data_IF_029617989219
#
_entry.id   IF_029617989219
#
_cell.length_a   1.000
_cell.length_b   1.000
_cell.length_c   1.000
_cell.angle_alpha   90.00
_cell.angle_beta   90.00
_cell.angle_gamma   90.00
#
_symmetry.space_group_name_H-M   'P 1'
#
loop_
_entity.id
_entity.type
_entity.pdbx_description
1 polymer ?
#
# COMPACT_ATOMS: atom_id res chain seq x y z
N UNK A 1 11.28 17.93 7.36
CA UNK A 1 11.06 16.50 7.91
C UNK A 1 10.55 16.55 8.58
N UNK A 2 9.56 16.26 9.38
CA UNK A 2 8.45 15.79 10.25
C UNK A 2 9.04 14.15 11.06
N UNK A 3 10.01 14.01 10.66
CA UNK A 3 10.45 12.60 11.49
C UNK A 3 9.52 11.53 10.99
N UNK A 4 8.98 11.46 9.78
CA UNK A 4 8.23 10.31 9.23
C UNK A 4 9.13 9.01 8.84
N UNK A 5 8.74 7.78 8.94
CA UNK A 5 9.58 6.34 9.41
C UNK A 5 9.18 5.94 7.45
N UNK A 6 7.43 6.54 7.41
CA UNK A 6 6.97 5.67 5.91
C UNK A 6 5.92 6.59 6.21
N UNK A 7 5.38 6.72 4.45
CA UNK A 7 3.92 7.27 3.89
C UNK A 7 3.09 6.16 3.75
N UNK A 8 1.90 6.17 4.20
CA UNK A 8 0.59 5.49 3.62
C UNK A 8 -0.10 6.06 2.91
N UNK A 9 -0.08 5.52 1.48
CA UNK A 9 -1.31 5.88 0.58
C UNK A 9 -2.82 5.24 0.62
N UNK A 10 -3.24 5.35 1.91
CA UNK A 10 -4.28 5.34 2.11
C UNK A 10 -5.71 5.70 1.60
N UNK A 11 -6.15 6.40 0.60
CA UNK A 11 -6.99 6.92 -0.55
C UNK A 11 -7.08 5.76 -1.88
N UNK A 12 -7.39 5.57 -2.10
CA UNK A 12 -8.02 4.62 -3.35
C UNK A 12 -7.54 5.05 -4.48
N UNK A 13 -7.16 6.50 -4.78
CA UNK A 13 -6.56 7.34 -6.15
C UNK A 13 -5.05 7.58 -5.94
N UNK A 14 -4.61 7.24 -4.37
CA UNK A 14 -3.14 7.32 -4.53
C UNK A 14 -2.12 5.94 -5.46
N UNK A 15 -2.48 4.84 -5.11
CA UNK A 15 -2.08 3.82 -5.34
C UNK A 15 -2.15 3.88 -6.89
N UNK A 16 -2.79 4.44 -7.46
CA UNK A 16 -3.18 4.94 -8.85
C UNK A 16 -2.04 6.08 -9.33
N UNK A 17 -2.41 6.60 -8.85
CA UNK A 17 -1.28 8.45 -8.78
C UNK A 17 0.25 8.09 -9.00
N UNK A 18 0.24 7.41 -7.76
CA UNK A 18 1.74 7.02 -7.57
C UNK A 18 2.54 5.44 -7.98
N UNK A 19 1.80 4.48 -8.48
CA UNK A 19 1.91 3.77 -9.59
C UNK A 19 3.16 4.01 -10.00
N UNK A 20 4.45 3.01 -10.22
CA UNK A 20 6.15 3.04 -10.53
C UNK A 20 6.45 4.33 -10.32
N UNK A 21 5.99 5.67 -9.55
CA UNK A 21 6.94 6.27 -9.30
C UNK A 21 7.89 6.02 -8.12
N UNK A 22 9.17 6.38 -7.85
CA UNK A 22 9.92 6.29 -7.10
C UNK A 22 10.32 8.41 -6.24
N UNK A 23 8.89 7.79 -4.97
CA UNK A 23 8.77 8.59 -4.21
C UNK A 23 10.02 9.44 -3.07
N UNK A 24 11.05 8.55 -3.37
CA UNK A 24 12.37 9.09 -2.37
C UNK A 24 11.73 9.09 -0.72
N UNK A 25 10.92 8.42 -0.40
CA UNK A 25 11.02 7.56 0.99
C UNK A 25 9.73 6.43 0.61
N UNK A 26 10.16 5.90 2.08
CA UNK A 26 9.11 4.49 2.03
C UNK A 26 8.19 4.79 2.16
N UNK A 27 7.48 3.53 0.87
CA UNK A 27 5.42 3.80 0.81
C UNK A 27 5.30 2.72 1.41
N UNK A 28 3.72 2.91 1.93
CA UNK A 28 3.26 1.94 2.21
C UNK A 28 1.38 2.12 1.15
N UNK A 29 1.76 1.16 0.26
CA UNK A 29 0.39 0.94 -1.06
C UNK A 29 -0.44 0.46 -0.05
N UNK A 30 -1.48 1.35 0.49
CA UNK A 30 -2.93 0.82 0.91
C UNK A 30 -3.80 -0.29 0.28
N UNK A 31 -3.73 -0.03 -1.11
CA UNK A 31 -4.44 -0.30 -2.97
C UNK A 31 -3.85 -1.91 -2.23
N UNK A 32 -2.89 -2.01 -2.88
CA UNK A 32 -1.62 -3.18 -2.89
C UNK A 32 -1.91 -4.02 -1.55
N UNK A 33 -2.02 -3.55 -0.42
CA UNK A 33 -1.97 -4.28 1.09
C UNK A 33 -3.08 -4.88 0.80
N UNK A 34 -4.47 -4.29 0.88
CA UNK A 34 -5.92 -5.03 1.09
C UNK A 34 -6.38 -5.68 -0.23
N UNK A 35 -5.28 -5.73 -1.63
CA UNK A 35 -5.46 -6.76 -2.75
C UNK A 35 -4.99 -8.01 -2.05
N UNK A 36 -3.63 -8.12 -1.44
CA UNK A 36 -2.75 -9.44 -0.53
C UNK A 36 -3.81 -10.01 0.23
N UNK A 37 -4.39 -9.22 1.16
CA UNK A 37 -5.15 -9.33 2.28
C UNK A 37 -6.47 -10.46 1.71
N UNK A 38 -6.94 -10.19 0.52
CA UNK A 38 -8.42 -10.13 -0.17
C UNK A 38 -7.97 -11.72 -1.03
N UNK A 39 -6.74 -12.15 -1.90
CA UNK A 39 -6.17 -13.23 -2.21
C UNK A 39 -6.08 -13.96 -1.34
N UNK A 40 -5.48 -13.89 0.00
CA UNK A 40 -5.37 -14.60 0.66
C UNK A 40 -6.57 -15.41 1.70
N UNK A 41 -7.16 -14.81 1.69
CA UNK A 41 -8.64 -14.99 2.41
C UNK A 41 -9.44 -15.80 1.28
N UNK A 42 -9.49 -14.84 0.08
CA UNK A 42 -9.82 -16.08 -0.81
C UNK A 42 -9.45 -17.30 -1.48
N UNK A 43 -8.04 -17.85 -1.05
CA UNK A 43 -7.41 -18.85 -0.94
C UNK A 43 -7.84 -20.00 -0.06
N UNK A 44 -8.32 -19.08 1.25
CA UNK A 44 -8.47 -19.81 2.79
C UNK A 44 -6.99 -20.02 3.36
N UNK A 45 -5.88 -18.73 3.03
CA UNK A 45 -5.09 -18.54 4.01
C UNK A 45 -6.01 -17.89 4.82
N UNK A 46 -6.58 -18.32 6.04
CA UNK A 46 -6.17 -17.73 7.60
C UNK A 46 -5.11 -16.94 7.64
N UNK A 47 -5.30 -15.93 8.40
CA UNK A 47 -4.27 -15.17 8.45
C UNK A 47 -3.20 -15.44 9.95
#
# INVERSE_FOLDING_TARGET
DQGADAVLLAGTDLFLAFDGYDCGFPVLDGGQIHIDALVKASLGENT
#
